data_IF_143431815429
#
_entry.id   IF_143431815429
#
_cell.length_a   1.000
_cell.length_b   1.000
_cell.length_c   1.000
_cell.angle_alpha   90.00
_cell.angle_beta   90.00
_cell.angle_gamma   90.00
#
_symmetry.space_group_name_H-M   'P 1'
#
loop_
_entity.id
_entity.type
_entity.pdbx_description
1 polymer ?
#
# COMPACT_ATOMS: atom_id res chain seq x y z
N UNK A 1 -7.94 -51.62 -47.58
CA UNK A 1 -6.94 -50.64 -47.32
C UNK A 1 -7.52 -49.16 -48.06
N UNK A 2 -7.58 -48.29 -46.83
CA UNK A 2 -6.78 -47.47 -46.37
C UNK A 2 -7.71 -46.49 -45.69
N UNK A 3 -8.04 -46.76 -43.97
CA UNK A 3 -8.87 -45.87 -43.39
C UNK A 3 -8.08 -44.94 -42.89
N UNK A 4 -8.49 -43.40 -43.59
CA UNK A 4 -7.29 -41.90 -43.52
C UNK A 4 -7.27 -41.81 -41.67
N UNK A 5 -6.03 -41.83 -41.36
CA UNK A 5 -5.86 -41.40 -40.04
C UNK A 5 -6.17 -40.17 -39.98
N UNK A 6 -7.16 -39.61 -38.57
CA UNK A 6 -7.50 -38.31 -38.11
C UNK A 6 -6.31 -38.11 -37.23
N UNK A 7 -5.37 -37.18 -37.69
CA UNK A 7 -4.40 -36.59 -36.61
C UNK A 7 -5.35 -35.42 -36.08
N UNK A 8 -6.10 -35.19 -35.22
CA UNK A 8 -6.19 -34.18 -34.10
C UNK A 8 -4.88 -33.40 -33.62
N UNK A 9 -4.69 -32.38 -34.40
CA UNK A 9 -3.47 -31.24 -33.82
C UNK A 9 -3.66 -30.51 -32.98
N UNK A 10 -4.18 -30.85 -31.57
CA UNK A 10 -4.63 -30.45 -30.09
C UNK A 10 -3.68 -28.68 -30.37
N UNK A 11 -3.96 -27.25 -30.67
CA UNK A 11 -3.28 -26.65 -30.36
C UNK A 11 -3.33 -26.43 -28.93
N UNK A 12 -2.32 -26.69 -28.36
CA UNK A 12 -1.67 -26.02 -27.15
C UNK A 12 -1.76 -24.58 -27.31
N UNK A 13 -2.79 -23.86 -27.10
CA UNK A 13 -2.63 -22.34 -27.31
C UNK A 13 -1.74 -21.90 -25.74
N UNK A 14 -0.38 -21.84 -25.81
CA UNK A 14 0.25 -21.14 -24.72
C UNK A 14 -0.32 -19.29 -24.80
N UNK A 15 -0.95 -19.07 -23.34
CA UNK A 15 -1.58 -18.37 -23.12
C UNK A 15 -0.36 -17.33 -22.43
N UNK A 16 0.20 -16.69 -22.97
CA UNK A 16 1.23 -16.02 -22.28
C UNK A 16 0.85 -14.57 -21.82
N UNK A 17 1.09 -14.31 -20.11
CA UNK A 17 1.34 -13.07 -19.61
C UNK A 17 -0.23 -12.56 -19.73
N UNK A 18 -1.08 -12.41 -19.97
CA UNK A 18 -2.16 -11.45 -19.15
C UNK A 18 -3.29 -12.01 -18.37
N UNK A 19 -2.61 -12.99 -17.84
CA UNK A 19 -3.03 -13.36 -16.00
C UNK A 19 -2.70 -12.82 -15.10
N UNK A 20 -1.73 -12.12 -15.25
CA UNK A 20 -1.54 -11.26 -14.32
C UNK A 20 -2.11 -9.69 -13.67
N UNK A 21 -2.56 -9.06 -14.64
CA UNK A 21 -3.92 -8.35 -14.59
C UNK A 21 -4.83 -8.83 -13.96
N UNK A 22 -5.55 -8.02 -12.57
CA UNK A 22 -6.91 -8.47 -12.19
C UNK A 22 -6.87 -9.34 -11.89
N UNK A 23 -5.53 -10.53 -11.47
CA UNK A 23 -5.79 -11.85 -10.76
C UNK A 23 -6.16 -11.92 -9.40
N UNK A 24 -6.29 -10.73 -8.70
CA UNK A 24 -7.05 -10.78 -7.38
C UNK A 24 -8.04 -9.83 -7.25
N UNK A 25 -8.21 -8.85 -8.71
CA UNK A 25 -9.98 -8.33 -8.64
C UNK A 25 -11.26 -9.16 -8.56
N UNK A 26 -11.45 -10.48 -8.41
CA UNK A 26 -12.28 -11.32 -8.51
C UNK A 26 -12.75 -11.06 -7.01
N UNK A 27 -14.22 -10.69 -6.85
CA UNK A 27 -14.99 -10.38 -5.49
C UNK A 27 -14.57 -8.67 -4.76
N UNK A 28 -13.60 -8.28 -5.36
CA UNK A 28 -12.82 -7.00 -4.51
C UNK A 28 -14.40 -5.83 -4.75
N UNK A 29 -14.76 -5.34 -3.59
CA UNK A 29 -15.59 -4.09 -3.31
C UNK A 29 -14.67 -2.93 -3.09
N UNK A 30 -13.40 -2.94 -3.44
CA UNK A 30 -12.47 -1.99 -3.09
C UNK A 30 -12.99 -0.81 -4.19
N UNK A 31 -13.48 0.89 -3.76
CA UNK A 31 -13.88 1.96 -4.27
C UNK A 31 -12.04 1.80 -5.25
N UNK A 32 -12.47 2.43 -6.78
CA UNK A 32 -11.21 2.49 -7.22
C UNK A 32 -11.16 4.82 -7.32
N UNK A 33 -10.13 4.99 -6.98
CA UNK A 33 -9.36 6.42 -6.92
C UNK A 33 -9.21 6.61 -8.20
N UNK A 34 -9.31 6.20 -9.57
CA UNK A 34 -8.64 6.16 -10.71
C UNK A 34 -7.43 6.57 -11.03
N UNK A 35 -6.40 5.96 -10.28
CA UNK A 35 -4.70 5.89 -10.08
C UNK A 35 -4.63 5.03 -11.81
N UNK A 36 -3.82 5.54 -12.08
CA UNK A 36 -2.88 5.39 -13.53
C UNK A 36 -2.18 3.45 -12.79
N UNK A 37 -2.24 2.30 -13.86
CA UNK A 37 -2.29 1.01 -13.43
C UNK A 37 -2.77 0.52 -12.18
N UNK A 38 -4.17 1.23 -11.62
CA UNK A 38 -5.09 0.63 -10.70
C UNK A 38 -5.54 -0.49 -10.88
N UNK A 39 -5.80 -1.78 -10.29
CA UNK A 39 -6.34 -3.02 -10.17
C UNK A 39 -7.16 -3.06 -8.71
N UNK A 40 -8.47 -3.47 -8.78
CA UNK A 40 -9.19 -3.90 -7.34
C UNK A 40 -8.61 -5.01 -6.98
N UNK A 41 -8.30 -5.37 -5.91
CA UNK A 41 -7.95 -6.49 -4.92
C UNK A 41 -8.23 -6.87 -4.03
N UNK A 42 -8.72 -8.02 -3.63
CA UNK A 42 -9.15 -8.79 -2.70
C UNK A 42 -8.57 -10.58 -2.46
N UNK A 43 -7.74 -10.18 -1.61
CA UNK A 43 -7.31 -11.67 -1.66
C UNK A 43 -6.83 -11.57 0.87
N UNK A 44 -6.51 -12.73 0.82
CA UNK A 44 -5.59 -13.20 2.14
C UNK A 44 -4.46 -13.63 2.52
N UNK A 45 -3.09 -12.78 3.25
CA UNK A 45 -2.23 -12.76 3.83
C UNK A 45 -2.43 -12.77 5.53
N UNK A 46 -1.19 -13.04 5.92
CA UNK A 46 -0.67 -13.20 7.31
C UNK A 46 0.25 -11.51 7.07
N UNK A 47 -0.09 -10.93 8.32
CA UNK A 47 0.35 -9.73 8.64
C UNK A 47 1.67 -9.35 9.16
N UNK A 48 2.56 -8.52 8.73
CA UNK A 48 3.78 -8.56 9.65
C UNK A 48 4.17 -7.08 9.34
N UNK A 49 5.92 -7.23 9.68
CA UNK A 49 6.21 -6.26 9.85
C UNK A 49 7.47 -6.21 8.21
N UNK A 50 8.09 -5.01 7.63
CA UNK A 50 9.03 -5.49 6.55
C UNK A 50 9.97 -5.98 6.82
N UNK A 51 10.95 -5.20 7.88
CA UNK A 51 11.97 -6.07 8.26
C UNK A 51 11.55 -7.27 8.91
N UNK A 52 11.50 -7.97 9.41
CA UNK A 52 10.37 -9.29 9.74
C UNK A 52 10.70 -10.09 8.11
N UNK A 53 9.73 -9.67 7.83
CA UNK A 53 9.14 -10.63 6.45
C UNK A 53 11.04 -10.09 5.23
N UNK A 54 11.62 -9.72 5.62
CA UNK A 54 12.89 -9.20 4.24
C UNK A 54 14.23 -10.12 5.13
N UNK A 55 14.30 -9.85 6.79
CA UNK A 55 15.43 -10.50 7.18
C UNK A 55 15.30 -11.50 8.58
N UNK A 56 14.30 -11.75 8.81
CA UNK A 56 14.01 -12.55 9.85
C UNK A 56 13.83 -11.68 11.36
N UNK A 57 14.43 -10.35 11.21
CA UNK A 57 14.31 -9.48 12.41
C UNK A 57 12.76 -9.06 12.82
N UNK A 58 12.11 -9.96 14.00
CA UNK A 58 10.66 -9.96 14.09
C UNK A 58 10.61 -9.84 15.67
N UNK A 59 10.28 -8.28 15.99
CA UNK A 59 10.44 -7.95 17.72
C UNK A 59 8.67 -8.33 17.83
N UNK A 60 8.56 -8.70 19.10
CA UNK A 60 7.54 -8.59 19.49
C UNK A 60 6.32 -7.43 18.71
N UNK A 61 4.60 -8.35 18.54
CA UNK A 61 4.00 -6.56 18.27
C UNK A 61 4.31 -6.69 17.16
N UNK A 62 4.96 -6.39 15.70
CA UNK A 62 5.91 -6.49 14.61
C UNK A 62 6.18 -4.67 14.75
N UNK A 63 6.89 -4.57 16.25
CA UNK A 63 7.53 -3.05 16.84
C UNK A 63 6.17 -2.47 16.81
N UNK A 64 4.72 -2.92 17.23
CA UNK A 64 3.86 -1.57 17.69
C UNK A 64 3.12 -0.98 16.38
N UNK A 65 3.24 -1.16 15.39
CA UNK A 65 3.55 -0.12 14.25
C UNK A 65 4.25 0.56 14.29
N UNK A 66 5.63 1.15 14.49
CA UNK A 66 6.41 2.00 14.35
C UNK A 66 7.39 1.31 13.26
N UNK A 67 7.31 0.05 12.38
CA UNK A 67 7.75 -0.25 11.28
C UNK A 67 7.00 -0.35 10.29
N UNK A 68 7.42 -0.14 9.16
CA UNK A 68 6.81 -0.38 8.02
C UNK A 68 5.94 -1.44 7.43
N UNK A 69 4.61 -1.32 7.84
CA UNK A 69 3.94 -3.09 8.07
C UNK A 69 3.91 -3.59 6.18
N UNK A 70 3.68 -4.75 6.16
CA UNK A 70 3.39 -5.85 5.15
C UNK A 70 2.15 -6.75 5.09
N UNK A 71 2.15 -7.08 3.89
CA UNK A 71 1.40 -8.59 4.12
C UNK A 71 1.41 -9.50 3.09
N UNK A 72 1.94 -10.46 3.98
CA UNK A 72 2.43 -11.85 3.22
C UNK A 72 1.55 -12.88 2.40
N UNK A 73 0.95 -12.31 1.18
CA UNK A 73 0.12 -12.96 0.36
C UNK A 73 -0.24 -14.67 0.62
N UNK A 74 -1.07 -15.05 1.10
CA UNK A 74 -1.13 -16.50 1.08
C UNK A 74 -1.10 -17.54 -0.77
N UNK A 75 -1.70 -16.79 -1.84
CA UNK A 75 -2.12 -17.56 -3.06
C UNK A 75 -0.49 -17.52 -3.16
N UNK A 76 0.57 -16.49 -3.17
CA UNK A 76 1.68 -16.51 -3.80
C UNK A 76 2.97 -16.54 -3.15
N UNK A 77 2.75 -16.56 -1.58
CA UNK A 77 4.03 -16.05 -0.65
C UNK A 77 4.44 -13.94 -0.82
N UNK A 78 4.06 -13.54 -2.01
CA UNK A 78 4.23 -12.50 -2.49
C UNK A 78 4.66 -11.36 -1.00
N UNK A 79 5.72 -10.77 -1.14
CA UNK A 79 5.39 -9.41 0.36
C UNK A 79 5.24 -8.54 -0.39
N UNK A 80 3.69 -8.11 -0.08
CA UNK A 80 2.76 -6.77 -0.22
C UNK A 80 2.99 -5.85 0.19
N UNK A 81 3.41 -4.56 -0.09
CA UNK A 81 3.60 -3.35 0.72
C UNK A 81 2.61 -2.42 0.77
N UNK A 82 1.77 -2.50 2.34
CA UNK A 82 1.09 -1.90 2.11
C UNK A 82 1.23 -0.46 2.46
N UNK A 83 1.75 0.35 1.77
CA UNK A 83 1.91 2.04 2.24
C UNK A 83 0.52 2.76 2.19
N UNK A 84 -0.36 2.62 2.02
CA UNK A 84 -1.75 3.53 1.59
C UNK A 84 -2.79 2.79 2.26
N UNK A 85 -3.43 3.56 2.81
CA UNK A 85 -4.93 3.38 3.69
C UNK A 85 -6.37 3.84 2.46
N UNK A 86 -7.06 3.80 3.16
CA UNK A 86 -8.26 4.16 2.61
C UNK A 86 -8.66 5.99 2.58
N UNK A 87 -8.02 6.88 3.31
CA UNK A 87 -7.99 7.92 3.52
C UNK A 87 -7.17 8.71 2.46
N UNK A 88 -7.92 9.92 1.68
CA UNK A 88 -6.77 10.85 1.18
C UNK A 88 -6.35 11.73 1.43
N UNK A 89 -5.21 11.72 2.03
CA UNK A 89 -4.44 12.53 3.35
C UNK A 89 -2.90 12.16 3.33
N UNK A 90 -3.02 11.78 2.25
CA UNK A 90 -1.17 11.57 2.05
C UNK A 90 -0.72 10.30 3.25
N UNK A 91 -1.98 9.36 3.93
CA UNK A 91 -1.78 8.39 5.03
C UNK A 91 -1.22 7.27 4.36
N UNK A 92 -0.23 6.45 5.50
CA UNK A 92 -0.41 4.89 5.45
C UNK A 92 -0.84 3.84 5.77
N UNK A 93 -0.51 2.77 5.75
CA UNK A 93 -1.67 1.68 6.04
C UNK A 93 -0.72 1.06 7.33
N UNK A 94 -0.24 1.21 7.88
CA UNK A 94 0.90 0.80 9.10
C UNK A 94 -0.10 0.91 10.11
N UNK A 95 -0.73 1.78 10.97
CA UNK A 95 -1.35 2.18 12.17
C UNK A 95 -2.88 1.43 11.78
N UNK A 96 -3.35 1.06 10.64
CA UNK A 96 -4.82 0.50 10.22
C UNK A 96 -3.91 -1.26 10.47
N UNK A 97 -2.71 -2.05 10.24
CA UNK A 97 -2.53 -3.28 10.29
C UNK A 97 -1.68 -3.38 11.28
N UNK A 98 -1.14 -3.04 12.10
CA UNK A 98 -0.71 -2.87 13.07
C UNK A 98 -1.39 -3.79 14.00
N UNK A 99 -2.95 -3.66 14.86
CA UNK A 99 -3.69 -4.56 15.20
C UNK A 99 -3.83 -5.72 14.90
N UNK A 100 -3.64 -6.33 13.92
CA UNK A 100 -3.54 -7.52 13.12
C UNK A 100 -2.32 -8.12 13.07
N UNK A 101 -0.90 -7.61 13.93
CA UNK A 101 0.43 -8.12 13.57
C UNK A 101 0.09 -9.64 14.07
N UNK A 102 0.75 -10.49 12.91
CA UNK A 102 1.12 -12.05 13.28
C UNK A 102 -0.83 -12.83 12.88
N UNK A 103 -1.08 -12.18 12.16
CA UNK A 103 -2.94 -12.98 11.85
C UNK A 103 -3.03 -13.11 10.63
N UNK A 104 -3.62 -14.09 10.05
CA UNK A 104 -3.93 -13.87 8.83
C UNK A 104 -5.27 -13.00 8.98
N UNK A 105 -5.34 -12.14 8.20
CA UNK A 105 -6.46 -11.50 7.60
C UNK A 105 -6.98 -11.03 5.92
N UNK A 106 -8.29 -11.23 5.75
CA UNK A 106 -8.95 -10.87 4.52
C UNK A 106 -8.33 -9.08 4.36
N UNK A 107 -8.03 -8.76 3.16
CA UNK A 107 -8.20 -7.56 2.65
C UNK A 107 -8.81 -7.38 1.41
N UNK A 108 -9.03 -6.10 1.60
CA UNK A 108 -9.54 -5.19 0.14
C UNK A 108 -8.81 -4.12 -0.25
N UNK A 109 -8.79 -3.79 -1.83
CA UNK A 109 -7.87 -2.42 -1.63
C UNK A 109 -7.86 -2.51 -3.27
N UNK A 110 -7.00 -1.41 -3.68
CA UNK A 110 -5.82 -1.10 -4.83
C UNK A 110 -4.77 -1.41 -4.53
N UNK A 111 -4.46 -2.37 -5.85
CA UNK A 111 -3.19 -2.69 -6.45
C UNK A 111 -2.36 -1.49 -7.27
N UNK A 112 -1.75 -1.02 -7.34
CA UNK A 112 -1.60 0.32 -7.76
C UNK A 112 0.31 -0.47 -8.57
N UNK A 113 0.43 0.12 -9.77
CA UNK A 113 1.76 -0.27 -10.58
C UNK A 113 1.80 -0.56 -12.17
N UNK A 114 2.43 -0.02 -12.64
CA UNK A 114 2.24 0.14 -14.18
C UNK A 114 3.94 -0.30 -14.44
N UNK A 115 4.14 -1.87 -15.07
CA UNK A 115 5.50 -2.14 -15.86
C UNK A 115 5.95 -0.68 -16.45
N UNK A 116 4.80 -0.59 -17.58
CA UNK A 116 5.65 0.69 -18.53
C UNK A 116 6.03 1.92 -17.90
N UNK A 117 5.51 2.36 -16.35
CA UNK A 117 5.76 3.36 -15.61
C UNK A 117 7.31 3.14 -14.98
N UNK A 118 7.23 2.05 -14.62
CA UNK A 118 8.60 1.51 -13.81
C UNK A 118 9.08 0.00 -14.39
N UNK A 119 9.70 0.46 -15.49
CA UNK A 119 11.06 -0.68 -16.09
C UNK A 119 11.09 -1.83 -15.39
N UNK A 120 11.58 -3.06 -14.86
CA UNK A 120 12.20 -4.06 -14.44
C UNK A 120 11.42 -3.56 -12.74
N UNK A 121 10.56 -2.92 -12.29
CA UNK A 121 9.83 -3.55 -11.33
C UNK A 121 8.54 -4.02 -11.72
N UNK A 122 8.45 -5.19 -10.88
CA UNK A 122 7.15 -5.99 -10.69
C UNK A 122 5.96 -5.92 -9.68
N UNK A 123 6.90 -5.38 -8.55
CA UNK A 123 6.50 -4.77 -7.38
C UNK A 123 5.19 -3.60 -7.32
N UNK A 124 4.00 -4.14 -7.19
CA UNK A 124 3.07 -3.16 -7.10
C UNK A 124 2.81 -2.80 -5.48
N UNK A 125 2.55 -1.33 -5.70
CA UNK A 125 1.96 -0.94 -3.89
C UNK A 125 0.65 -1.28 -3.61
N UNK A 126 0.56 -1.55 -2.62
CA UNK A 126 -1.19 -1.71 -1.97
C UNK A 126 -1.89 -0.95 -1.60
N UNK A 127 -2.97 -0.04 -1.67
CA UNK A 127 -3.88 0.31 -0.79
C UNK A 127 -4.74 -0.15 -0.25
N UNK A 128 -4.21 -0.54 1.02
CA UNK A 128 -5.55 -0.98 1.90
C UNK A 128 -6.82 -0.58 2.33
N UNK A 129 -7.91 -0.68 1.98
CA UNK A 129 -9.01 -0.01 2.07
C UNK A 129 -10.28 -0.37 3.16
N UNK A 130 -10.34 -2.32 3.33
CA UNK A 130 -10.64 -2.29 4.35
C UNK A 130 -10.31 -3.70 4.88
N UNK A 131 -9.97 -4.35 5.63
CA UNK A 131 -9.34 -5.43 6.58
C UNK A 131 -10.04 -6.28 7.34
N UNK A 132 -10.31 -7.56 8.13
CA UNK A 132 -10.89 -8.33 8.85
C UNK A 132 -10.02 -9.80 9.29
N UNK A 133 -9.99 -10.32 10.30
CA UNK A 133 -9.18 -11.48 10.76
C UNK A 133 -9.72 -12.72 9.62
N UNK A 134 -9.38 -13.74 9.40
CA UNK A 134 -10.22 -14.53 8.42
C UNK A 134 -11.20 -15.60 8.57
N UNK A 135 -11.38 -15.48 10.13
CA UNK A 135 -12.57 -15.91 10.80
C UNK A 135 -13.43 -14.84 11.37
N UNK A 136 -13.43 -13.44 11.07
CA UNK A 136 -14.63 -12.26 11.25
C UNK A 136 -15.19 -12.50 9.77
N UNK A 137 -16.52 -12.04 10.43
CA UNK A 137 -17.48 -11.80 9.40
C UNK A 137 -17.46 -10.35 8.49
N UNK A 138 -16.84 -8.96 9.76
CA UNK A 138 -17.32 -8.26 9.04
C UNK A 138 -16.00 -7.18 8.66
N UNK A 139 -15.95 -5.94 7.90
CA UNK A 139 -14.68 -5.67 7.81
C UNK A 139 -14.42 -4.22 7.98
N UNK A 140 -13.29 -4.12 8.99
CA UNK A 140 -12.99 -2.83 9.23
C UNK A 140 -12.58 -2.02 7.84
N UNK A 141 -12.63 -0.77 8.36
CA UNK A 141 -12.35 0.07 7.38
C UNK A 141 -11.15 0.78 7.66
N UNK A 142 -9.82 0.59 6.68
CA UNK A 142 -8.12 1.10 6.62
C UNK A 142 -8.51 2.70 6.89
N UNK A 143 -8.55 3.43 8.10
CA UNK A 143 -8.49 5.06 7.87
C UNK A 143 -7.86 5.69 9.48
N UNK A 144 -7.68 4.28 10.33
CA UNK A 144 -7.13 4.59 11.48
C UNK A 144 -6.46 6.10 11.34
N UNK A 145 -5.25 6.49 10.85
CA UNK A 145 -4.26 7.02 10.61
C UNK A 145 -4.71 8.67 11.52
N UNK A 146 -5.58 9.85 10.92
CA UNK A 146 -5.95 10.38 11.37
C UNK A 146 -6.15 10.42 12.79
N UNK A 147 -6.92 9.90 13.88
CA UNK A 147 -7.08 9.90 14.80
C UNK A 147 -6.34 9.42 15.18
N UNK A 148 -5.16 8.47 15.22
CA UNK A 148 -4.07 7.75 15.63
C UNK A 148 -2.97 9.09 16.10
N UNK A 149 -3.10 9.72 14.81
CA UNK A 149 -1.98 11.24 14.86
C UNK A 149 -2.75 12.39 15.31
N UNK A 150 -3.97 12.60 15.75
CA UNK A 150 -4.35 13.17 16.72
C UNK A 150 -4.31 12.58 17.86
N UNK A 151 -4.32 11.43 18.76
CA UNK A 151 -4.06 11.18 19.94
C UNK A 151 -2.80 11.69 20.27
N UNK A 152 -1.67 11.32 18.95
CA UNK A 152 -0.27 10.94 19.46
C UNK A 152 0.19 12.62 19.57
N UNK A 153 -0.59 13.49 18.78
CA UNK A 153 -0.33 15.36 18.59
C UNK A 153 -1.35 16.22 19.68
N UNK A 154 -1.87 15.65 20.67
CA UNK A 154 -3.34 16.33 20.84
C UNK A 154 -2.69 18.15 21.06
N UNK A 155 -1.45 18.64 20.91
CA UNK A 155 -1.02 20.36 21.20
C UNK A 155 -1.26 20.47 19.38
N UNK A 156 -1.44 20.06 18.35
CA UNK A 156 -1.11 20.21 17.04
C UNK A 156 -2.74 20.19 16.47
N UNK A 157 -3.73 21.13 17.24
CA UNK A 157 -4.81 21.59 17.02
C UNK A 157 -5.14 22.44 15.76
N UNK A 158 -6.40 22.63 15.21
CA UNK A 158 -6.56 24.03 13.99
C UNK A 158 -7.32 23.01 12.76
N UNK A 159 -7.52 23.82 12.05
CA UNK A 159 -8.66 23.28 10.80
C UNK A 159 -6.87 23.31 9.35
N UNK A 160 -7.64 22.19 8.57
CA UNK A 160 -7.09 22.07 7.18
C UNK A 160 -5.75 20.59 7.42
N UNK A 161 -5.01 20.69 6.59
CA UNK A 161 -4.32 19.44 6.19
C UNK A 161 -3.56 18.94 7.99
N UNK A 162 -3.87 17.67 7.73
CA UNK A 162 -2.99 17.37 9.13
C UNK A 162 -0.90 17.54 9.40
N UNK A 163 -0.71 17.84 7.80
CA UNK A 163 0.88 17.93 8.33
C UNK A 163 1.32 19.16 7.91
N UNK A 164 0.68 20.09 7.84
CA UNK A 164 0.88 21.77 7.97
C UNK A 164 0.80 21.95 9.52
N UNK A 165 -0.17 20.87 10.45
CA UNK A 165 0.21 20.91 11.49
C UNK A 165 1.23 20.24 12.57
N UNK A 166 1.39 19.01 12.17
CA UNK A 166 2.41 17.88 12.44
C UNK A 166 3.94 18.86 13.03
N UNK A 167 4.49 18.48 14.38
CA UNK A 167 5.33 19.07 14.66
C UNK A 167 6.36 18.45 13.96
N UNK A 168 6.41 17.31 13.65
CA UNK A 168 7.86 16.77 13.17
C UNK A 168 8.14 17.43 11.72
N UNK A 169 7.05 17.86 10.74
CA UNK A 169 6.98 18.46 9.70
C UNK A 169 7.25 19.71 10.02
N UNK A 170 6.95 20.52 10.98
CA UNK A 170 7.31 21.71 11.14
C UNK A 170 8.96 22.01 11.61
N UNK A 171 9.44 20.88 12.72
CA UNK A 171 10.38 21.04 12.68
C UNK A 171 11.79 21.01 11.84
N UNK A 172 11.14 20.13 10.56
CA UNK A 172 12.08 20.00 9.64
C UNK A 172 12.17 21.16 8.60
N UNK A 173 10.91 21.75 8.47
CA UNK A 173 11.07 22.92 7.86
C UNK A 173 11.90 23.64 8.90
N UNK A 174 11.87 24.22 9.67
CA UNK A 174 12.76 25.12 10.66
C UNK A 174 14.32 24.82 10.21
N UNK A 175 14.41 23.16 10.07
CA UNK A 175 15.68 22.84 10.32
C UNK A 175 16.33 23.40 8.90
N UNK A 176 15.71 22.75 7.59
CA UNK A 176 16.06 22.88 6.44
C UNK A 176 15.28 23.11 5.50
N UNK A 177 14.60 24.32 5.69
CA UNK A 177 13.45 25.55 4.78
C UNK A 177 12.44 24.20 4.27
N UNK A 178 11.35 24.46 3.34
CA UNK A 178 10.53 24.23 2.77
C UNK A 178 10.87 23.12 1.98
N UNK A 179 11.89 23.19 1.17
CA UNK A 179 12.39 22.39 0.54
C UNK A 179 13.10 21.45 0.56
N UNK A 180 14.03 21.46 2.06
CA UNK A 180 14.51 20.58 2.78
C UNK A 180 16.31 20.79 2.53
N UNK A 181 16.37 21.28 1.56
CA UNK A 181 17.84 21.81 0.97
C UNK A 181 18.02 23.08 0.98
N UNK A 182 17.97 23.78 2.32
CA UNK A 182 18.80 25.21 3.30
C UNK A 182 17.58 26.24 2.94
N UNK A 183 17.74 27.47 4.09
CA UNK A 183 16.80 28.08 4.13
C UNK A 183 17.57 29.67 2.77
N UNK A 184 18.35 29.34 2.62
CA UNK A 184 19.21 30.18 1.28
C UNK A 184 18.60 29.62 0.17
N UNK A 185 18.56 28.42 -0.41
CA UNK A 185 17.80 27.82 -1.68
C UNK A 185 16.07 28.45 -1.73
N UNK A 186 15.55 27.98 -0.24
CA UNK A 186 13.97 28.83 -0.24
C UNK A 186 13.74 30.34 -0.54
N UNK A 187 14.90 30.88 -0.15
CA UNK A 187 14.48 32.89 0.08
C UNK A 187 15.20 33.00 -1.88
N UNK A 188 15.95 32.55 -1.99
CA UNK A 188 16.31 32.97 -3.80
C UNK A 188 15.33 31.97 -4.47
N UNK A 189 14.87 30.97 -4.35
CA UNK A 189 13.74 30.77 -4.93
C UNK A 189 12.48 31.66 -5.15
N UNK A 190 11.87 32.20 -3.45
CA UNK A 190 11.27 33.08 -3.61
C UNK A 190 11.18 34.32 -4.18
N UNK A 191 12.80 34.87 -4.13
CA UNK A 191 13.15 35.87 -4.83
C UNK A 191 12.74 36.21 -6.48
N UNK A 192 13.15 34.80 -7.19
CA UNK A 192 12.84 34.62 -8.63
C UNK A 192 12.05 34.36 -8.88
N UNK A 193 10.68 33.63 -7.95
CA UNK A 193 9.85 33.31 -8.31
C UNK A 193 8.68 33.88 -7.21
N UNK A 194 8.22 35.61 -7.52
CA UNK A 194 7.50 36.03 -6.37
C UNK A 194 5.77 35.67 -7.29
N UNK A 195 5.26 35.19 -5.94
CA UNK A 195 3.64 35.21 -6.21
C UNK A 195 2.69 35.82 -6.59
#
# INVERSE_FOLDING_TARGET
MKKLLMTAAALLMAVPALAEEGKFSANSQAKPWNLFGEETARFTAKVTDGLCALTGDCPDDCGGGERQMVLIRDADNAVVLANKNGQPIFSGATVDLAAYCGQHVEVDGLLIGDPELTPGLTAKVFMVQTIKPVDADEFAKANLFSKAWEEKHPEAQGKGPWFRRDPGVKAEIERTGYFGIGHEVDKKYLEENPQ
#
